data_IF_042179817523
#
_entry.id   IF_042179817523
#
_cell.length_a   1.000
_cell.length_b   1.000
_cell.length_c   1.000
_cell.angle_alpha   90.00
_cell.angle_beta   90.00
_cell.angle_gamma   90.00
#
_symmetry.space_group_name_H-M   'P 1'
#
loop_
_entity.id
_entity.type
_entity.pdbx_description
1 polymer ?
#
# COMPACT_ATOMS: atom_id res chain seq x y z
N UNK A 1 23.46 -34.29 31.51
CA UNK A 1 23.14 -34.88 29.95
C UNK A 1 21.81 -34.20 29.64
N UNK A 2 21.33 -33.14 29.12
CA UNK A 2 20.04 -32.49 29.32
C UNK A 2 20.21 -31.44 28.67
N UNK A 3 19.60 -31.26 27.65
CA UNK A 3 18.67 -30.39 26.98
C UNK A 3 18.86 -29.29 25.87
N UNK A 4 18.78 -29.55 24.74
CA UNK A 4 18.93 -28.76 23.76
C UNK A 4 18.28 -26.68 24.17
N UNK A 5 19.47 -25.97 23.39
CA UNK A 5 18.41 -24.66 22.94
C UNK A 5 18.98 -24.32 21.47
N UNK A 6 18.24 -24.88 20.44
CA UNK A 6 18.18 -23.85 19.41
C UNK A 6 18.29 -22.83 19.42
N UNK A 7 19.70 -21.87 19.32
CA UNK A 7 19.32 -20.46 18.95
C UNK A 7 19.53 -20.11 17.38
N UNK A 8 17.92 -20.27 17.16
CA UNK A 8 17.39 -20.03 15.90
C UNK A 8 16.84 -18.54 16.10
N UNK A 9 18.02 -17.38 15.92
CA UNK A 9 18.28 -16.28 16.26
C UNK A 9 17.17 -15.40 14.94
N UNK A 10 15.80 -15.54 15.25
CA UNK A 10 15.68 -13.90 15.10
C UNK A 10 15.89 -13.03 13.48
N UNK A 11 14.85 -13.77 12.82
CA UNK A 11 15.12 -13.00 11.52
C UNK A 11 13.83 -12.16 11.04
N UNK A 12 13.36 -11.53 12.48
CA UNK A 12 12.22 -10.42 12.05
C UNK A 12 12.47 -8.99 12.17
N UNK A 13 13.59 -8.63 12.51
CA UNK A 13 13.86 -7.60 11.48
C UNK A 13 14.64 -7.12 10.22
N UNK A 14 13.38 -6.82 9.85
CA UNK A 14 13.22 -5.81 8.64
C UNK A 14 14.60 -6.38 7.69
N UNK A 15 13.94 -6.92 6.25
CA UNK A 15 14.79 -6.77 5.63
C UNK A 15 14.71 -5.25 4.77
N UNK A 16 14.06 -4.23 5.28
CA UNK A 16 13.56 -3.16 4.81
C UNK A 16 15.00 -1.79 4.62
N UNK A 17 16.24 -2.11 4.82
CA UNK A 17 17.15 -1.46 5.02
C UNK A 17 18.76 -2.58 4.51
N UNK A 18 18.47 -3.26 5.05
CA UNK A 18 19.66 -4.52 4.51
C UNK A 18 19.43 -4.95 3.27
N UNK A 19 18.45 -5.39 2.96
CA UNK A 19 17.99 -5.98 2.08
C UNK A 19 18.75 -5.35 0.96
N UNK A 20 18.18 -3.53 0.84
CA UNK A 20 18.72 -2.41 -0.30
C UNK A 20 20.29 -2.47 -0.47
N UNK A 21 20.69 -2.81 1.08
CA UNK A 21 22.39 -2.18 1.12
C UNK A 21 22.85 -3.76 0.00
N UNK A 22 22.54 -5.01 0.53
CA UNK A 22 22.95 -6.08 0.06
C UNK A 22 22.72 -6.16 -1.03
N UNK A 23 21.63 -5.69 -1.67
CA UNK A 23 21.21 -5.61 -3.58
C UNK A 23 22.19 -4.28 -4.16
N UNK A 24 22.75 -3.17 -3.25
CA UNK A 24 23.44 -2.30 -3.89
C UNK A 24 25.04 -2.91 -4.14
N UNK A 25 25.54 -3.93 -2.71
CA UNK A 25 26.30 -4.60 -2.89
C UNK A 25 26.69 -5.34 -3.98
N UNK A 26 25.59 -6.54 -4.32
CA UNK A 26 25.95 -7.38 -5.18
C UNK A 26 25.79 -6.63 -7.05
N UNK A 27 25.18 -5.51 -6.74
CA UNK A 27 25.36 -4.51 -8.19
C UNK A 27 26.56 -4.36 -8.42
N UNK A 28 27.41 -3.85 -7.54
CA UNK A 28 28.62 -3.20 -7.46
C UNK A 28 29.28 -4.68 -7.99
N UNK A 29 29.26 -5.67 -7.88
CA UNK A 29 30.42 -6.37 -8.44
C UNK A 29 29.26 -7.59 -9.53
N UNK A 30 28.51 -6.78 -10.23
CA UNK A 30 28.11 -7.11 -11.43
C UNK A 30 26.68 -8.57 -11.70
N UNK A 31 26.32 -8.23 -10.08
CA UNK A 31 25.61 -9.64 -9.96
C UNK A 31 24.14 -8.91 -9.95
N UNK A 32 23.76 -9.57 -11.14
CA UNK A 32 22.20 -9.31 -11.79
C UNK A 32 21.33 -9.93 -10.55
N UNK A 33 20.65 -8.89 -9.81
CA UNK A 33 19.05 -9.30 -8.80
C UNK A 33 18.14 -9.52 -9.62
N UNK A 34 17.24 -10.57 -9.12
CA UNK A 34 15.73 -10.47 -9.73
C UNK A 34 15.22 -9.41 -10.23
N UNK A 35 15.22 -8.76 -11.23
CA UNK A 35 14.31 -7.53 -11.79
C UNK A 35 13.39 -7.87 -12.44
N UNK A 36 12.84 -9.35 -12.46
CA UNK A 36 12.01 -9.44 -13.44
C UNK A 36 11.04 -10.22 -13.06
N UNK A 37 11.07 -11.17 -11.64
CA UNK A 37 10.08 -11.32 -10.65
C UNK A 37 9.84 -10.76 -9.80
N UNK A 38 10.07 -9.09 -9.43
CA UNK A 38 9.78 -8.25 -8.23
C UNK A 38 9.10 -7.53 -9.73
N UNK A 39 8.06 -7.84 -8.77
CA UNK A 39 6.70 -7.04 -9.07
C UNK A 39 5.63 -6.27 -8.76
N UNK A 40 5.14 -4.90 -9.23
CA UNK A 40 3.97 -4.50 -8.53
C UNK A 40 3.33 -4.10 -9.22
N UNK A 41 1.67 -4.22 -9.29
CA UNK A 41 0.57 -4.22 -9.60
C UNK A 41 0.28 -2.40 -9.65
N UNK A 42 0.03 -2.02 -10.68
CA UNK A 42 -0.17 -0.77 -10.94
C UNK A 42 -1.25 -0.54 -11.59
N UNK A 43 -2.08 0.45 -11.77
CA UNK A 43 -3.19 0.95 -12.94
C UNK A 43 -3.00 2.92 -12.58
N UNK A 44 -3.45 3.58 -13.98
CA UNK A 44 -3.78 4.91 -13.67
C UNK A 44 -2.27 5.87 -13.29
N UNK A 45 -1.04 5.27 -13.65
CA UNK A 45 0.19 5.88 -13.33
C UNK A 45 0.23 6.23 -15.54
N UNK A 46 0.06 7.59 -15.69
CA UNK A 46 0.00 8.69 -16.88
C UNK A 46 1.35 8.18 -17.78
N UNK A 47 1.37 7.66 -18.89
CA UNK A 47 2.17 7.13 -19.87
C UNK A 47 3.00 5.82 -19.51
N UNK A 48 2.63 4.90 -18.19
CA UNK A 48 3.22 4.20 -17.88
C UNK A 48 2.07 2.68 -17.66
N UNK A 49 1.35 2.98 -17.05
CA UNK A 49 0.04 2.04 -16.54
C UNK A 49 -1.19 2.49 -16.58
N UNK A 50 -1.83 2.72 -17.87
CA UNK A 50 -3.34 3.16 -18.00
C UNK A 50 -4.13 2.34 -17.43
N UNK A 51 -3.82 1.11 -17.41
CA UNK A 51 -4.71 -0.52 -17.06
C UNK A 51 -4.06 -0.60 -16.50
N UNK A 52 -5.10 -1.74 -15.64
CA UNK A 52 -4.41 -2.74 -14.29
C UNK A 52 -2.52 -3.19 -14.97
N UNK A 53 -1.72 -3.21 -14.44
CA UNK A 53 -0.80 -3.63 -15.42
C UNK A 53 0.98 -4.09 -14.07
N UNK A 54 1.24 -5.59 -14.17
CA UNK A 54 2.01 -5.58 -13.13
C UNK A 54 3.47 -4.80 -13.94
N UNK A 55 4.06 -4.35 -13.15
CA UNK A 55 5.32 -3.86 -13.59
C UNK A 55 6.81 -4.22 -12.86
N UNK A 56 7.66 -4.79 -13.48
CA UNK A 56 8.39 -5.55 -13.02
C UNK A 56 9.59 -4.31 -12.95
N UNK A 57 9.99 -4.50 -11.82
CA UNK A 57 11.50 -3.87 -11.27
C UNK A 57 12.26 -2.89 -12.11
N UNK A 58 12.90 -3.83 -13.37
CA UNK A 58 13.53 -2.97 -14.57
C UNK A 58 13.09 -2.55 -15.55
N UNK A 59 11.45 -2.44 -15.50
CA UNK A 59 10.73 -1.39 -16.07
C UNK A 59 10.67 -0.06 -15.26
N UNK A 60 10.40 -0.11 -13.79
CA UNK A 60 10.55 1.19 -12.90
C UNK A 60 12.13 1.77 -12.85
N UNK A 61 12.91 0.69 -12.83
CA UNK A 61 14.08 1.55 -13.20
C UNK A 61 14.42 2.38 -14.13
N UNK A 62 14.23 2.01 -15.38
CA UNK A 62 13.66 3.04 -16.75
C UNK A 62 12.77 4.41 -16.69
N UNK A 63 11.82 3.91 -15.60
CA UNK A 63 11.12 4.98 -15.63
C UNK A 63 11.28 6.06 -15.05
N UNK A 64 10.86 7.21 -15.94
CA UNK A 64 10.95 8.60 -15.89
C UNK A 64 9.79 9.64 -15.49
N UNK A 65 9.97 9.51 -13.80
CA UNK A 65 8.73 10.28 -13.13
C UNK A 65 9.31 11.54 -13.31
N UNK A 66 9.02 12.71 -14.59
CA UNK A 66 9.31 13.65 -14.04
C UNK A 66 8.19 14.86 -13.70
N UNK A 67 6.95 14.19 -13.92
CA UNK A 67 5.85 14.98 -13.46
C UNK A 67 5.38 14.72 -12.14
N UNK A 68 4.57 15.35 -10.89
CA UNK A 68 4.18 14.68 -10.15
C UNK A 68 2.52 14.50 -10.23
N UNK A 69 2.26 13.06 -10.41
CA UNK A 69 1.47 12.55 -11.06
C UNK A 69 -0.38 12.92 -9.82
N UNK A 70 0.11 13.17 -8.40
CA UNK A 70 -0.77 13.79 -7.94
C UNK A 70 -1.21 12.82 -6.18
N UNK A 71 -2.07 12.56 -5.52
CA UNK A 71 -2.30 11.75 -4.50
C UNK A 71 -1.95 10.17 -5.19
N UNK A 72 -1.15 8.84 -4.22
CA UNK A 72 -1.24 7.94 -4.76
C UNK A 72 -1.83 7.54 -3.77
N UNK A 73 -2.56 6.04 -3.78
CA UNK A 73 -3.77 5.12 -3.18
C UNK A 73 -2.90 4.07 -3.36
N UNK A 74 -2.52 3.63 -2.16
CA UNK A 74 -1.71 2.18 -2.28
C UNK A 74 -2.58 0.98 -1.36
N UNK A 75 -2.65 -0.17 -1.62
CA UNK A 75 -3.51 -1.13 -1.37
C UNK A 75 -2.49 -2.63 -0.84
N UNK A 76 -3.26 -3.34 0.27
CA UNK A 76 -1.91 -4.33 0.42
C UNK A 76 -2.74 -5.40 -0.56
N UNK A 77 -4.15 -5.81 -0.89
CA UNK A 77 -4.04 -6.74 -1.02
C UNK A 77 -4.88 -6.67 -2.56
N UNK A 78 -4.42 -7.95 -3.78
CA UNK A 78 -5.10 -7.65 -4.97
C UNK A 78 -6.93 -7.98 -4.99
N UNK A 79 -7.48 -8.71 -4.15
CA UNK A 79 -8.61 -8.85 -4.26
C UNK A 79 -9.58 -7.14 -4.06
N UNK A 80 -9.18 -6.45 -3.20
CA UNK A 80 -9.28 -5.15 -2.83
C UNK A 80 -9.18 -4.30 -4.18
N UNK A 81 -7.88 -4.48 -4.33
CA UNK A 81 -7.37 -3.53 -5.98
C UNK A 81 -7.85 -3.97 -7.14
N UNK A 82 -8.45 -5.14 -7.17
CA UNK A 82 -9.60 -5.46 -8.55
C UNK A 82 -10.80 -5.11 -8.68
N UNK A 83 -11.42 -4.97 -7.16
CA UNK A 83 -12.58 -4.31 -6.91
C UNK A 83 -12.61 -2.45 -7.06
N UNK A 84 -11.36 -2.07 -6.96
CA UNK A 84 -11.14 -0.39 -7.29
C UNK A 84 -11.66 -0.07 -8.43
N UNK A 85 -10.43 -0.84 -8.65
CA UNK A 85 -9.94 -0.55 -10.45
C UNK A 85 -11.85 -0.98 -11.33
N UNK A 86 -12.85 -2.14 -11.11
CA UNK A 86 -13.51 -2.10 -11.93
C UNK A 86 -14.78 -1.27 -11.37
N UNK A 87 -14.88 -0.72 -10.12
CA UNK A 87 -15.92 0.18 -10.08
C UNK A 87 -15.40 1.88 -10.95
N UNK A 88 -14.38 2.23 -10.79
CA UNK A 88 -13.78 3.15 -11.76
C UNK A 88 -13.74 3.01 -12.81
N UNK A 89 -13.55 1.69 -13.57
CA UNK A 89 -13.69 1.76 -14.76
C UNK A 89 -15.84 1.47 -15.15
N UNK A 90 -16.26 1.09 -14.38
CA UNK A 90 -17.50 1.07 -14.54
C UNK A 90 -18.49 1.95 -14.61
N UNK A 91 -17.82 2.97 -14.06
CA UNK A 91 -18.53 4.37 -14.27
C UNK A 91 -18.31 5.28 -15.34
N UNK A 92 -17.25 4.48 -16.38
CA UNK A 92 -16.98 5.23 -17.67
C UNK A 92 -17.88 4.63 -18.82
N UNK A 93 -18.52 3.53 -18.33
CA UNK A 93 -19.44 3.01 -19.22
C UNK A 93 -21.28 3.69 -19.33
N UNK A 94 -21.37 4.28 -18.19
CA UNK A 94 -23.15 4.74 -18.19
C UNK A 94 -23.20 6.32 -18.44
N UNK A 95 -21.78 6.82 -18.52
CA UNK A 95 -22.56 8.51 -19.81
C UNK A 95 -21.65 8.80 -20.46
N UNK A 96 -21.72 8.12 -21.64
CA UNK A 96 -21.19 8.22 -22.78
C UNK A 96 -22.05 7.60 -24.07
N UNK A 97 -23.74 7.49 -24.02
CA UNK A 97 -24.00 7.52 -24.69
C UNK A 97 -24.02 8.37 -26.01
N UNK A 98 -22.38 8.47 -26.66
CA UNK A 98 -22.34 8.93 -27.71
C UNK A 98 -20.99 8.46 -28.63
N UNK A 99 -21.83 8.11 -29.87
CA UNK A 99 -20.96 7.60 -31.13
C UNK A 99 -19.23 7.33 -31.17
N UNK A 100 -19.17 6.34 -31.64
CA UNK A 100 -17.44 6.36 -32.03
C UNK A 100 -17.58 7.66 -33.11
N UNK A 101 -16.50 8.20 -33.20
CA UNK A 101 -16.18 8.94 -33.82
C UNK A 101 -14.75 9.02 -34.31
N UNK A 102 -14.11 7.97 -34.87
CA UNK A 102 -12.49 8.02 -35.56
C UNK A 102 -11.87 9.67 -36.25
N UNK A 103 -11.39 10.28 -35.53
CA UNK A 103 -10.41 11.33 -35.86
C UNK A 103 -10.32 12.67 -35.05
N UNK A 104 -8.83 12.29 -34.53
CA UNK A 104 -7.92 13.56 -34.19
C UNK A 104 -7.23 13.03 -33.48
N UNK A 105 -5.81 13.30 -34.40
CA UNK A 105 -4.23 12.96 -34.15
C UNK A 105 -4.03 14.05 -32.89
N UNK A 106 -4.19 14.72 -31.76
CA UNK A 106 -3.03 15.46 -31.51
C UNK A 106 -3.62 14.93 -30.53
N UNK A 107 -2.17 14.59 -29.66
CA UNK A 107 -1.83 13.78 -28.22
C UNK A 107 -2.33 15.55 -27.56
N UNK A 108 -3.42 15.46 -26.60
CA UNK A 108 -3.85 15.92 -25.48
C UNK A 108 -3.16 14.72 -24.05
N UNK A 109 -2.27 15.44 -23.74
CA UNK A 109 -1.59 14.94 -22.77
C UNK A 109 -2.73 15.04 -21.40
N UNK A 110 -3.82 13.97 -21.85
CA UNK A 110 -4.62 14.03 -20.89
C UNK A 110 -4.45 13.54 -19.38
N UNK A 111 -4.34 13.71 -18.13
CA UNK A 111 -4.18 12.64 -17.10
C UNK A 111 -5.29 11.61 -17.22
N UNK A 112 -4.48 10.48 -17.10
CA UNK A 112 -5.73 9.04 -16.60
C UNK A 112 -6.83 9.69 -15.66
N UNK A 113 -8.38 9.18 -16.00
CA UNK A 113 -9.01 10.21 -15.31
C UNK A 113 -8.67 9.31 -14.14
N UNK A 114 -8.44 10.06 -12.87
CA UNK A 114 -8.05 9.78 -11.67
C UNK A 114 -6.72 8.96 -11.21
N UNK A 115 -6.64 9.38 -9.87
CA UNK A 115 -5.47 8.92 -9.31
C UNK A 115 -5.00 7.73 -9.71
N UNK A 116 -3.19 7.42 -9.36
CA UNK A 116 -2.87 6.31 -9.40
C UNK A 116 -3.12 5.48 -8.68
N UNK A 117 -3.28 3.87 -8.54
CA UNK A 117 -3.33 2.56 -7.40
C UNK A 117 -2.33 1.88 -7.72
N UNK A 118 -2.21 1.65 -6.70
CA UNK A 118 -0.62 0.20 -6.56
C UNK A 118 -0.98 -0.70 -5.42
N UNK A 119 -0.85 -1.78 -5.78
CA UNK A 119 -0.76 -2.95 -5.28
C UNK A 119 0.11 -3.72 -5.05
N UNK A 120 0.74 -3.86 -3.23
CA UNK A 120 1.79 -4.09 -3.03
C UNK A 120 1.61 -6.34 -2.97
N UNK A 121 0.45 -6.87 -2.57
CA UNK A 121 0.13 -7.76 -2.73
C UNK A 121 0.98 -8.79 -1.42
N UNK A 122 0.90 -7.84 -0.67
CA UNK A 122 1.20 -7.97 0.95
C UNK A 122 2.31 -7.71 1.22
N UNK A 123 3.82 -8.20 1.60
CA UNK A 123 4.65 -7.30 1.99
C UNK A 123 5.57 -6.15 0.66
N UNK A 124 5.75 -5.27 0.88
CA UNK A 124 6.45 -4.91 -0.61
C UNK A 124 7.49 -5.44 -0.93
N UNK A 125 7.06 -5.44 -2.41
CA UNK A 125 8.38 -5.66 -3.11
C UNK A 125 9.39 -4.92 -3.03
N UNK A 126 10.81 -4.95 -3.49
CA UNK A 126 11.83 -3.57 -3.95
C UNK A 126 11.27 -2.91 -5.69
N UNK A 127 10.01 -3.71 -6.02
CA UNK A 127 9.98 -2.77 -7.42
C UNK A 127 8.43 -2.10 -6.56
N UNK A 128 8.05 -2.41 -6.07
CA UNK A 128 6.97 -1.56 -4.99
C UNK A 128 7.64 -0.57 -4.28
N UNK A 129 8.22 -0.79 -3.52
CA UNK A 129 9.26 0.08 -2.93
C UNK A 129 9.93 1.43 -3.97
N UNK A 130 10.71 0.53 -5.20
CA UNK A 130 11.41 1.84 -5.78
C UNK A 130 10.36 2.68 -6.51
N UNK A 131 9.40 1.91 -6.78
CA UNK A 131 8.38 2.78 -7.78
C UNK A 131 7.84 4.04 -6.62
N UNK A 132 7.15 3.59 -5.10
CA UNK A 132 7.05 4.42 -4.12
C UNK A 132 8.13 5.66 -3.60
N UNK A 133 9.53 5.05 -4.08
CA UNK A 133 10.34 6.25 -3.77
C UNK A 133 10.43 7.24 -5.04
N UNK A 134 10.21 6.74 -5.92
CA UNK A 134 10.32 7.93 -7.22
C UNK A 134 8.79 8.39 -7.40
N UNK A 135 7.75 8.00 -6.71
CA UNK A 135 6.93 8.60 -6.95
C UNK A 135 7.13 10.01 -5.90
N UNK A 136 6.99 9.79 -4.71
CA UNK A 136 7.00 10.69 -3.85
C UNK A 136 8.65 11.63 -4.21
N UNK A 137 9.62 11.08 -4.75
CA UNK A 137 10.92 11.72 -5.13
C UNK A 137 9.93 13.18 -6.13
N UNK A 138 9.22 12.37 -6.96
CA UNK A 138 8.44 13.78 -7.78
C UNK A 138 7.35 14.46 -6.75
N UNK A 139 6.73 14.22 -6.13
CA UNK A 139 6.46 14.98 -4.58
C UNK A 139 4.79 14.44 -4.73
N UNK A 140 4.27 13.16 -4.88
CA UNK A 140 3.67 12.48 -4.57
C UNK A 140 2.98 12.56 -3.34
N UNK A 141 1.85 12.16 -2.88
CA UNK A 141 2.01 11.68 -1.26
C UNK A 141 0.87 10.17 -1.59
N UNK A 142 1.61 9.37 -0.94
CA UNK A 142 0.88 8.03 -0.26
C UNK A 142 -0.34 7.69 0.41
N UNK A 143 -1.38 7.42 0.18
CA UNK A 143 -2.66 7.06 0.91
C UNK A 143 -2.38 5.67 1.13
N UNK A 144 -1.92 5.12 2.00
CA UNK A 144 -1.81 3.52 2.78
C UNK A 144 -3.34 3.00 3.22
N UNK A 145 -3.33 1.93 2.91
CA UNK A 145 -4.31 1.02 3.57
C UNK A 145 -4.20 -0.55 3.29
N UNK A 146 -4.23 -0.78 4.61
CA UNK A 146 -3.78 -2.53 4.63
C UNK A 146 -4.76 -3.06 5.69
N UNK A 147 -4.08 -4.54 5.88
CA UNK A 147 -4.98 -5.17 7.30
C UNK A 147 -5.04 -4.45 8.58
N UNK A 148 -5.67 -4.84 9.54
CA UNK A 148 -5.73 -4.76 10.91
C UNK A 148 -5.19 -5.62 11.72
N UNK A 149 -3.96 -6.18 11.93
CA UNK A 149 -3.41 -6.72 12.48
C UNK A 149 -2.07 -6.55 12.84
N UNK A 150 -1.25 -7.19 13.51
CA UNK A 150 0.06 -6.93 13.55
C UNK A 150 1.03 -6.51 12.29
N UNK A 151 0.95 -7.64 10.99
CA UNK A 151 1.60 -7.54 9.95
C UNK A 151 1.25 -6.35 8.93
N UNK A 152 0.18 -6.06 8.99
CA UNK A 152 -0.17 -4.18 8.38
C UNK A 152 -0.02 -3.70 9.40
N UNK A 153 -0.36 -3.50 10.44
CA UNK A 153 0.85 -2.37 11.32
C UNK A 153 2.19 -2.05 11.27
N UNK A 154 2.77 -3.52 10.77
CA UNK A 154 4.19 -2.84 10.78
C UNK A 154 4.20 -2.74 9.42
N UNK A 155 3.79 -3.10 8.64
CA UNK A 155 4.10 -2.86 6.99
C UNK A 155 3.16 -0.99 7.25
N UNK A 156 2.30 -0.70 7.66
CA UNK A 156 2.09 0.80 7.76
C UNK A 156 3.02 1.46 8.18
N UNK A 157 3.64 1.33 9.93
CA UNK A 157 4.74 1.71 10.04
C UNK A 157 5.83 1.92 9.94
N UNK A 158 6.04 0.81 9.44
CA UNK A 158 7.45 0.93 7.93
C UNK A 158 7.43 1.78 6.58
N UNK A 159 6.46 2.40 6.04
CA UNK A 159 6.53 3.00 5.17
C UNK A 159 6.15 4.54 5.48
N UNK A 160 5.39 4.95 6.79
CA UNK A 160 4.81 5.85 7.53
C UNK A 160 6.92 6.09 8.22
N UNK A 161 7.36 5.76 8.40
CA UNK A 161 8.62 6.16 8.26
C UNK A 161 9.72 6.01 7.77
N UNK A 162 9.88 5.42 6.55
CA UNK A 162 10.20 5.67 5.03
C UNK A 162 9.95 7.08 4.44
N UNK A 163 8.61 7.20 4.54
CA UNK A 163 7.92 8.90 3.59
C UNK A 163 7.95 9.68 4.29
N UNK A 164 7.77 9.81 5.83
CA UNK A 164 7.68 10.92 6.75
C UNK A 164 6.55 11.45 6.08
N UNK A 165 6.38 12.90 5.78
CA UNK A 165 5.40 13.73 5.23
C UNK A 165 4.37 13.59 4.13
N UNK A 166 4.96 12.88 2.95
CA UNK A 166 4.80 11.86 2.36
C UNK A 166 3.86 10.81 2.38
N UNK A 167 3.57 10.58 3.56
CA UNK A 167 2.93 9.08 4.12
C UNK A 167 1.65 9.98 4.53
N UNK A 168 0.16 8.93 4.38
CA UNK A 168 -0.98 9.47 5.08
C UNK A 168 -1.74 7.95 5.20
N UNK A 169 -1.86 7.63 6.75
CA UNK A 169 -2.87 6.52 7.25
C UNK A 169 -4.25 6.57 6.38
N UNK A 170 -4.17 5.70 5.26
CA UNK A 170 -5.17 5.96 4.63
C UNK A 170 -6.41 4.47 5.56
N UNK A 171 -7.73 5.46 6.04
CA UNK A 171 -8.82 4.57 6.75
C UNK A 171 -8.08 4.02 8.06
N UNK A 172 -7.12 3.88 8.76
CA UNK A 172 -6.65 3.56 10.23
C UNK A 172 -6.69 4.46 11.14
N UNK A 173 -7.96 4.73 10.97
CA UNK A 173 -8.45 5.12 12.30
C UNK A 173 -9.44 4.59 12.98
N UNK A 174 -9.43 4.56 14.67
CA UNK A 174 -10.37 3.83 15.52
C UNK A 174 -11.82 3.46 14.56
N UNK A 175 -12.31 4.86 14.24
CA UNK A 175 -13.40 4.32 14.12
C UNK A 175 -13.68 3.90 12.44
N UNK A 176 -12.48 3.43 11.64
CA UNK A 176 -12.66 2.46 10.54
C UNK A 176 -12.50 0.77 11.31
N UNK A 177 -11.63 1.30 12.16
CA UNK A 177 -11.52 -0.50 12.77
C UNK A 177 -12.67 -0.94 13.81
N UNK A 178 -13.42 0.08 14.48
CA UNK A 178 -14.64 -0.45 15.49
C UNK A 178 -16.07 -0.11 14.24
N UNK A 179 -15.65 0.34 13.00
CA UNK A 179 -16.80 0.17 12.42
C UNK A 179 -17.44 -1.33 11.11
N UNK A 180 -16.28 -1.51 11.67
CA UNK A 180 -15.92 -3.31 10.89
C UNK A 180 -17.07 -3.86 11.78
N UNK A 181 -18.18 -4.42 11.62
CA UNK A 181 -19.57 -5.52 11.96
C UNK A 181 -19.69 -6.63 11.04
N UNK A 182 -19.07 -7.80 11.44
CA UNK A 182 -18.31 -8.82 10.45
C UNK A 182 -18.56 -10.50 11.60
N UNK A 183 -19.41 -11.15 11.87
CA UNK A 183 -19.42 -12.51 12.68
C UNK A 183 -18.42 -12.98 12.71
N UNK A 184 -17.37 -13.44 11.75
CA UNK A 184 -16.25 -14.02 11.56
C UNK A 184 -14.88 -13.49 11.59
N UNK A 185 -14.79 -12.49 12.41
CA UNK A 185 -13.33 -11.74 12.20
C UNK A 185 -12.13 -12.94 13.19
N UNK A 186 -11.31 -13.21 12.53
CA UNK A 186 -10.32 -13.91 13.40
C UNK A 186 -10.13 -13.18 14.58
N UNK A 187 -9.49 -13.94 15.83
CA UNK A 187 -9.33 -13.23 17.00
C UNK A 187 -7.66 -12.91 17.00
N UNK A 188 -7.35 -12.14 17.50
CA UNK A 188 -5.88 -11.80 17.52
C UNK A 188 -5.60 -12.46 19.05
N UNK A 189 -3.94 -13.41 18.68
CA UNK A 189 -3.50 -14.04 20.02
C UNK A 189 -2.89 -13.73 20.47
N UNK A 190 -2.56 -14.68 21.63
CA UNK A 190 -2.03 -13.41 23.39
C UNK A 190 -0.68 -12.55 22.64
N UNK A 191 0.27 -13.40 21.65
CA UNK A 191 1.04 -13.00 21.19
C UNK A 191 1.33 -11.66 19.92
N UNK A 192 0.19 -11.61 19.38
CA UNK A 192 -0.11 -10.24 18.76
C UNK A 192 -0.68 -9.62 19.24
N UNK A 193 -1.43 -9.26 20.67
CA UNK A 193 -1.55 -8.52 21.96
C UNK A 193 -0.31 -8.05 22.30
N UNK A 194 0.19 -8.51 22.62
CA UNK A 194 1.46 -8.42 23.43
C UNK A 194 2.51 -7.49 22.50
N UNK A 195 2.74 -7.91 21.26
CA UNK A 195 3.02 -7.08 19.91
C UNK A 195 2.40 -6.25 19.70
N UNK A 196 1.00 -5.87 19.97
CA UNK A 196 0.80 -4.29 18.95
C UNK A 196 0.75 -3.61 20.57
N UNK A 197 0.85 -3.91 21.99
CA UNK A 197 1.26 -3.37 23.14
C UNK A 197 2.70 -2.45 23.11
N UNK A 198 3.71 -3.28 22.62
CA UNK A 198 5.26 -2.62 22.22
C UNK A 198 5.06 -1.45 20.97
N UNK A 199 4.13 -1.58 19.83
CA UNK A 199 4.12 -0.98 18.60
C UNK A 199 3.78 0.66 19.20
N UNK A 200 4.03 1.32 18.09
CA UNK A 200 3.46 2.94 18.43
C UNK A 200 3.73 3.10 16.41
N UNK A 201 2.60 4.34 16.54
CA UNK A 201 1.88 4.58 15.27
C UNK A 201 2.90 5.78 15.01
N UNK A 202 3.50 6.04 14.25
CA UNK A 202 4.15 7.43 13.70
C UNK A 202 2.96 8.82 13.32
N UNK A 203 2.12 8.35 13.43
CA UNK A 203 1.45 9.45 12.50
C UNK A 203 -0.25 9.97 14.25
N UNK A 204 0.55 8.82 14.77
CA UNK A 204 -0.82 8.93 16.15
C UNK A 204 -0.17 10.20 17.07
N UNK A 205 -0.49 11.26 17.29
CA UNK A 205 -0.09 12.12 18.41
C UNK A 205 0.22 11.37 20.24
N UNK A 206 -0.68 11.02 19.64
CA UNK A 206 -0.75 10.31 21.64
C UNK A 206 -1.24 8.41 21.93
N UNK A 207 -0.16 8.05 21.68
CA UNK A 207 -0.08 6.52 21.54
C UNK A 207 -0.60 5.82 23.00
N UNK A 208 -0.34 6.95 23.77
CA UNK A 208 -0.56 6.62 25.07
C UNK A 208 -2.23 6.44 25.42
N UNK A 209 -2.87 7.26 24.76
CA UNK A 209 -4.29 7.61 25.11
C UNK A 209 -5.56 6.09 24.65
N UNK A 210 -6.45 6.23 25.36
CA UNK A 210 -7.43 5.20 25.55
C UNK A 210 -8.07 5.10 24.09
N UNK A 211 -8.24 6.51 23.30
CA UNK A 211 -8.80 6.38 21.96
C UNK A 211 -7.40 6.45 21.05
N UNK A 212 -6.38 5.41 21.34
CA UNK A 212 -5.35 5.21 20.01
C UNK A 212 -6.06 4.13 19.17
N UNK A 213 -5.91 3.86 17.91
CA UNK A 213 -6.13 2.63 17.19
C UNK A 213 -5.55 1.28 17.94
N UNK A 214 -4.07 1.12 18.43
CA UNK A 214 -3.09 -0.12 19.01
C UNK A 214 -4.60 -0.07 20.13
N UNK A 215 -4.68 0.69 21.33
CA UNK A 215 -5.77 0.43 22.54
C UNK A 215 -7.34 -0.55 22.47
N UNK A 216 -7.44 0.51 20.90
CA UNK A 216 -8.84 -0.56 20.54
C UNK A 216 -8.83 -1.60 19.76
N UNK A 217 -7.69 -1.59 19.04
CA UNK A 217 -7.25 -3.06 18.72
C UNK A 217 -7.38 -4.60 19.47
N UNK A 218 -6.37 -3.63 20.89
CA UNK A 218 -6.25 -4.75 22.13
C UNK A 218 -6.92 -4.72 22.68
N UNK A 219 -8.06 -3.83 22.89
CA UNK A 219 -9.40 -4.27 23.44
C UNK A 219 -10.67 -5.19 22.75
N UNK A 220 -10.99 -4.81 21.77
CA UNK A 220 -11.71 -5.75 20.50
C UNK A 220 -11.24 -7.05 20.31
N UNK A 221 -9.56 -7.34 20.56
CA UNK A 221 -9.04 -8.65 19.93
C UNK A 221 -9.53 -9.18 19.21
N UNK A 222 -9.44 -8.74 17.26
CA UNK A 222 -9.97 -9.44 16.84
C UNK A 222 -9.18 -8.78 15.12
N UNK A 223 -9.04 -9.67 14.29
CA UNK A 223 -8.28 -8.81 13.31
C UNK A 223 -9.30 -8.44 12.58
N UNK A 224 -8.73 -7.56 11.24
CA UNK A 224 -10.14 -7.03 10.19
C UNK A 224 -8.90 -6.66 9.10
N UNK A 225 -9.82 -7.70 8.37
CA UNK A 225 -9.38 -7.48 6.77
C UNK A 225 -9.01 -6.40 6.37
N UNK A 226 -8.38 -6.09 5.13
CA UNK A 226 -8.71 -4.51 4.17
C UNK A 226 -10.22 -5.37 3.00
N UNK A 227 -10.38 -6.13 2.89
CA UNK A 227 -11.94 -6.23 2.45
C UNK A 227 -13.10 -5.76 3.10
N UNK A 228 -12.76 -5.94 4.52
CA UNK A 228 -13.85 -5.32 4.89
C UNK A 228 -13.87 -4.08 5.20
N UNK A 229 -12.80 -3.18 4.65
CA UNK A 229 -13.10 -1.39 4.23
C UNK A 229 -13.34 -1.73 2.95
N UNK A 230 -14.32 -2.62 2.16
CA UNK A 230 -13.84 -2.34 0.52
C UNK A 230 -15.38 -1.18 0.60
N UNK A 231 -15.91 -0.73 1.26
CA UNK A 231 -16.98 0.22 0.69
C UNK A 231 -16.74 1.54 1.39
N UNK A 232 -16.04 1.58 1.72
CA UNK A 232 -15.05 2.92 2.39
C UNK A 232 -14.15 3.38 1.50
N UNK A 233 -13.56 2.43 1.35
CA UNK A 233 -12.33 3.00 0.14
C UNK A 233 -13.13 3.26 -1.04
N UNK A 234 -13.66 2.51 -1.46
CA UNK A 234 -14.09 2.27 -2.79
C UNK A 234 -15.11 3.88 -2.92
N UNK A 235 -15.44 4.51 -1.90
CA UNK A 235 -16.16 5.71 -1.96
C UNK A 235 -14.92 7.15 -2.03
N UNK A 236 -14.08 7.03 -1.29
CA UNK A 236 -12.81 7.78 -0.98
C UNK A 236 -12.41 7.94 -2.21
N UNK A 237 -11.81 6.47 -2.79
CA UNK A 237 -10.90 6.73 -4.11
C UNK A 237 -11.66 7.43 -5.36
N UNK A 238 -13.50 6.54 -6.02
CA UNK A 238 -13.98 7.46 -6.45
C UNK A 238 -14.44 8.57 -6.55
N UNK A 239 -13.67 9.42 -5.53
CA UNK A 239 -13.70 11.23 -5.26
C UNK A 239 -12.01 12.04 -5.32
N UNK A 240 -10.87 10.52 -5.74
CA UNK A 240 -9.58 11.08 -5.99
C UNK A 240 -9.12 11.80 -4.60
N UNK A 241 -10.22 11.11 -3.29
CA UNK A 241 -9.72 11.94 -2.31
C UNK A 241 -9.40 13.46 -1.92
N UNK A 242 -9.59 14.46 -1.35
CA UNK A 242 -10.32 14.06 -0.05
C UNK A 242 -11.17 15.30 0.18
N UNK A 243 -12.90 14.81 0.77
CA UNK A 243 -13.04 15.87 1.61
C UNK A 243 -12.06 15.93 2.31
N UNK A 244 -11.65 17.44 2.68
CA UNK A 244 -10.48 17.91 3.77
C UNK A 244 -11.31 17.64 5.26
#
# INVERSE_FOLDING_TARGET
>A
MGEDMDRESDWSNLESSDGEIVRAVYCSFGILLDDVSSLVLVTRLSGVAERPTALPLLTIDELAVTENPGPVFVVENPSVFGTLVDRTEGLGKEFTGASESRGDTRARTRRPDGSPLICTSGQPSVAALHLLDKLTSAGSTIYYSGDFDVAGIQMAVALADRYGKSFVPWRWQVADYLGVDHPDLPKLSDTDLTRLGEMRLPWESNAASEDSLLHAMKARGVKVFQEHLIEPLKKDYASDGLNR
#
